data_IF_162894800572
#
_entry.id   IF_162894800572
#
_cell.length_a   1.000
_cell.length_b   1.000
_cell.length_c   1.000
_cell.angle_alpha   90.00
_cell.angle_beta   90.00
_cell.angle_gamma   90.00
#
_symmetry.space_group_name_H-M   'P 1'
#
loop_
_entity.id
_entity.type
_entity.pdbx_description
1 polymer ?
#
# COMPACT_ATOMS: atom_id res chain seq x y z
N UNK A 1 18.21 3.53 -9.52
CA UNK A 1 17.24 3.72 -8.25
C UNK A 1 17.05 2.67 -7.78
N UNK A 2 16.43 2.99 -6.29
CA UNK A 2 16.73 1.68 -5.41
C UNK A 2 14.85 1.81 -5.47
N UNK A 3 14.40 0.31 -5.20
CA UNK A 3 12.74 0.32 -5.12
C UNK A 3 12.95 -0.24 -3.93
N UNK A 4 12.41 0.14 -3.04
CA UNK A 4 11.26 -0.84 -1.57
C UNK A 4 10.24 -0.71 -1.76
N UNK A 5 9.07 -1.93 -1.86
CA UNK A 5 7.92 -2.59 -2.26
C UNK A 5 7.64 -3.36 -0.89
N UNK A 6 6.68 -3.11 -0.16
CA UNK A 6 5.72 -4.11 0.91
C UNK A 6 4.72 -5.20 0.78
N UNK A 7 4.86 -5.93 0.92
CA UNK A 7 3.63 -7.23 0.37
C UNK A 7 3.92 -7.90 -1.00
N UNK A 8 5.30 -8.05 -1.25
CA UNK A 8 5.32 -8.94 -2.37
C UNK A 8 4.67 -9.86 -2.82
N UNK A 9 4.53 -10.47 -2.12
CA UNK A 9 3.85 -12.44 -1.95
C UNK A 9 2.49 -12.43 -3.01
N UNK A 10 2.22 -11.42 -3.45
CA UNK A 10 0.83 -11.42 -3.62
C UNK A 10 0.06 -10.45 -4.76
N UNK A 11 -0.93 -10.58 -5.51
CA UNK A 11 -1.51 -9.09 -6.20
C UNK A 11 -0.71 -8.13 -6.63
N UNK A 12 -1.54 -6.73 -5.98
CA UNK A 12 -0.25 -5.37 -7.16
C UNK A 12 0.93 -5.48 -6.35
N UNK A 13 1.57 -5.79 -5.32
CA UNK A 13 2.86 -5.87 -4.47
C UNK A 13 4.01 -6.69 -5.87
N UNK A 14 3.05 -8.17 -5.57
CA UNK A 14 3.97 -9.21 -6.72
C UNK A 14 3.89 -8.44 -8.17
N UNK A 15 3.00 -8.09 -8.59
CA UNK A 15 2.67 -7.06 -9.94
C UNK A 15 3.89 -6.24 -9.92
N UNK A 16 4.03 -5.04 -8.86
CA UNK A 16 5.03 -4.19 -8.90
C UNK A 16 6.35 -4.96 -8.98
N UNK A 17 6.58 -6.15 -8.09
CA UNK A 17 8.30 -6.89 -8.11
C UNK A 17 8.69 -6.97 -9.76
N UNK A 18 7.66 -7.98 -10.42
CA UNK A 18 7.48 -7.95 -11.51
C UNK A 18 7.85 -7.34 -12.72
N UNK A 19 7.23 -5.88 -12.86
CA UNK A 19 7.51 -4.95 -13.29
C UNK A 19 9.02 -4.11 -13.24
N UNK A 20 9.29 -4.20 -11.99
CA UNK A 20 10.53 -3.56 -11.96
C UNK A 20 11.66 -4.74 -12.24
N UNK A 21 11.16 -6.12 -12.09
CA UNK A 21 12.88 -7.36 -12.17
C UNK A 21 13.08 -6.92 -14.19
N UNK A 22 11.86 -6.39 -14.51
CA UNK A 22 11.77 -6.27 -15.84
C UNK A 22 13.28 -4.99 -16.14
N UNK A 23 13.31 -4.36 -15.29
CA UNK A 23 14.24 -2.95 -15.44
C UNK A 23 15.11 -2.91 -15.02
N UNK A 24 16.54 -2.22 -15.24
CA UNK A 24 17.69 -1.90 -14.66
C UNK A 24 17.47 -1.07 -12.90
N UNK A 25 17.02 -1.66 -12.04
CA UNK A 25 16.99 -0.96 -10.51
C UNK A 25 17.08 -2.08 -9.69
N UNK A 26 17.37 -1.87 -8.34
CA UNK A 26 17.61 -2.42 -7.31
C UNK A 26 15.93 -2.37 -6.12
N UNK A 27 15.90 -4.12 -6.27
CA UNK A 27 14.85 -4.10 -5.66
C UNK A 27 14.65 -4.71 -4.68
N UNK A 28 14.30 -4.04 -3.42
CA UNK A 28 13.95 -4.63 -2.32
C UNK A 28 12.96 -5.48 -1.55
N UNK A 29 12.59 -6.10 -1.72
CA UNK A 29 11.25 -6.45 -0.83
C UNK A 29 10.77 -6.85 0.16
N UNK A 30 9.65 -6.06 1.18
CA UNK A 30 9.55 -6.37 2.38
C UNK A 30 8.10 -6.96 3.11
N UNK A 31 8.37 -8.12 4.02
CA UNK A 31 6.97 -8.90 4.07
C UNK A 31 7.33 -10.43 4.73
N UNK A 32 6.39 -10.70 4.75
CA UNK A 32 6.47 -12.28 5.94
C UNK A 32 7.01 -13.70 5.18
N UNK A 33 6.78 -13.45 3.51
CA UNK A 33 6.87 -14.37 3.04
C UNK A 33 7.60 -13.91 1.46
N UNK A 34 8.40 -14.41 1.27
CA UNK A 34 9.19 -13.90 0.05
C UNK A 34 8.33 -14.94 -1.31
N UNK A 35 8.31 -14.40 -2.34
CA UNK A 35 7.69 -15.35 -3.44
C UNK A 35 8.45 -16.10 -3.87
N UNK A 36 8.32 -17.16 -4.64
CA UNK A 36 8.94 -18.13 -5.79
C UNK A 36 8.78 -16.76 -7.18
N UNK A 37 10.03 -16.40 -7.05
CA UNK A 37 10.36 -16.02 -8.47
C UNK A 37 11.54 -15.69 -8.86
N UNK A 38 11.97 -15.90 -10.46
CA UNK A 38 13.81 -15.80 -10.69
C UNK A 38 13.57 -14.56 -10.77
N UNK A 39 14.56 -13.70 -10.72
CA UNK A 39 15.40 -12.59 -10.38
C UNK A 39 15.83 -12.11 -9.82
N UNK A 40 16.58 -10.83 -9.87
CA UNK A 40 17.64 -9.98 -8.55
C UNK A 40 16.94 -9.70 -7.39
N UNK A 41 16.85 -9.45 -6.85
CA UNK A 41 16.12 -8.63 -5.54
C UNK A 41 16.63 -9.12 -4.41
N UNK A 42 16.73 -8.37 -3.77
CA UNK A 42 16.92 -8.62 -2.11
C UNK A 42 15.64 -8.93 -1.25
N UNK A 43 15.28 -9.53 -0.14
CA UNK A 43 14.38 -9.39 0.59
C UNK A 43 14.55 -9.76 1.89
N UNK A 44 13.43 -8.66 3.13
CA UNK A 44 13.75 -8.65 4.13
C UNK A 44 12.35 -9.33 4.82
N UNK A 45 12.82 -10.16 5.90
CA UNK A 45 11.44 -10.81 6.29
C UNK A 45 11.10 -9.76 7.46
N UNK A 46 10.04 -9.16 7.32
CA UNK A 46 9.35 -8.40 8.61
C UNK A 46 7.82 -8.28 8.60
N UNK A 47 6.89 -9.19 9.90
CA UNK A 47 6.16 -8.70 10.06
C UNK A 47 5.62 -7.09 9.87
N UNK A 48 5.22 -6.34 9.33
CA UNK A 48 4.48 -5.16 9.42
C UNK A 48 3.64 -5.02 10.98
N UNK A 49 2.89 -5.68 11.25
CA UNK A 49 2.59 -5.64 12.20
C UNK A 49 3.34 -5.81 14.06
N UNK A 50 4.25 -6.30 13.84
CA UNK A 50 5.97 -6.09 14.95
C UNK A 50 6.20 -5.01 14.45
N UNK A 51 5.83 -3.83 15.52
CA UNK A 51 6.63 -2.38 15.40
C UNK A 51 8.09 -2.09 15.76
N UNK A 52 8.62 -3.34 16.56
CA UNK A 52 10.16 -3.13 16.57
C UNK A 52 10.97 -3.76 15.56
N UNK A 53 9.90 -4.79 14.52
CA UNK A 53 10.80 -5.13 13.55
C UNK A 53 10.59 -4.05 12.35
N UNK A 54 9.35 -3.72 12.43
CA UNK A 54 9.53 -2.24 11.39
C UNK A 54 10.86 -1.10 11.68
N UNK A 55 11.18 -1.17 13.37
CA UNK A 55 12.06 0.09 13.34
C UNK A 55 13.42 -0.62 13.49
N UNK A 56 13.47 -1.86 13.33
CA UNK A 56 15.19 -2.65 13.04
C UNK A 56 15.38 -2.65 11.66
N UNK A 57 14.54 -1.85 10.62
CA UNK A 57 15.08 -2.34 9.45
C UNK A 57 15.83 -1.24 8.69
N UNK A 58 16.30 -1.50 7.67
CA UNK A 58 17.10 -0.11 6.97
C UNK A 58 16.79 -0.21 5.82
N UNK A 59 16.55 1.28 5.67
CA UNK A 59 16.03 1.19 3.79
C UNK A 59 17.34 2.63 3.79
N UNK A 60 18.31 2.54 4.25
CA UNK A 60 19.62 2.92 3.86
C UNK A 60 19.70 2.69 2.09
N UNK A 61 20.12 3.58 1.10
CA UNK A 61 20.70 3.26 -0.30
C UNK A 61 21.80 4.08 -0.81
N UNK A 62 22.67 3.71 -1.66
CA UNK A 62 23.64 4.69 -2.09
C UNK A 62 22.99 5.31 -3.76
N UNK A 63 21.91 5.01 -3.93
CA UNK A 63 20.97 5.31 -5.08
C UNK A 63 20.81 6.76 -5.06
N UNK A 64 20.83 7.98 -5.83
CA UNK A 64 20.43 8.91 -6.19
C UNK A 64 18.55 9.23 -6.19
N UNK A 65 17.74 8.37 -6.87
CA UNK A 65 16.49 8.00 -6.40
C UNK A 65 16.05 6.78 -5.79
N UNK A 66 15.12 7.06 -4.89
CA UNK A 66 14.55 6.32 -4.29
C UNK A 66 13.09 5.76 -4.50
N UNK A 67 12.24 4.86 -4.86
CA UNK A 67 10.90 4.88 -4.50
C UNK A 67 10.71 3.36 -3.54
N UNK A 68 9.76 4.49 -2.73
CA UNK A 68 9.09 3.04 -1.51
C UNK A 68 7.70 3.10 -1.97
N UNK A 69 7.13 2.09 -2.16
CA UNK A 69 5.73 1.30 -2.05
C UNK A 69 5.32 0.90 -0.80
N UNK A 70 4.50 0.97 -0.15
CA UNK A 70 3.75 0.95 0.93
C UNK A 70 2.60 0.66 0.42
N UNK A 71 2.47 -0.98 0.12
CA UNK A 71 1.49 -1.78 -0.49
C UNK A 71 0.73 -2.78 0.19
N UNK A 72 2.25 -2.93 1.57
CA UNK A 72 1.26 -4.17 2.11
C UNK A 72 -0.02 -3.46 3.24
N UNK A 73 -0.97 -4.16 3.11
CA UNK A 73 -2.48 -4.23 3.71
C UNK A 73 -3.15 -5.43 4.20
N UNK A 74 -3.82 -5.31 5.22
CA UNK A 74 -5.06 -6.03 5.42
C UNK A 74 -6.67 -5.34 5.80
N UNK A 75 -6.92 -6.18 5.17
CA UNK A 75 -9.08 -5.79 5.64
C UNK A 75 -9.01 -5.97 7.09
N UNK A 76 -8.32 -7.47 8.07
CA UNK A 76 -8.80 -7.16 9.41
C UNK A 76 -9.74 -8.41 9.29
N UNK A 77 -10.64 -8.48 10.54
CA UNK A 77 -12.12 -8.96 10.28
C UNK A 77 -12.97 -8.48 10.15
N UNK A 78 -13.94 -8.64 9.10
CA UNK A 78 -15.18 -8.59 7.97
C UNK A 78 -16.25 -8.71 9.24
N UNK A 79 -16.33 -7.96 10.61
CA UNK A 79 -17.35 -8.27 11.22
C UNK A 79 -18.29 -6.68 12.09
N UNK A 80 -19.15 -6.65 12.94
CA UNK A 80 -19.35 -5.42 13.27
C UNK A 80 -18.47 -5.28 14.18
N UNK A 81 -18.30 -3.75 14.75
CA UNK A 81 -17.47 -3.53 15.76
C UNK A 81 -17.49 -3.80 17.30
N UNK A 82 -18.72 -3.96 17.32
CA UNK A 82 -18.99 -4.95 18.86
C UNK A 82 -18.17 -6.32 19.22
N UNK A 83 -18.43 -6.77 17.82
CA UNK A 83 -17.76 -8.27 17.37
C UNK A 83 -16.19 -8.49 17.19
N UNK A 84 -15.78 -7.19 17.16
CA UNK A 84 -13.95 -7.45 16.72
C UNK A 84 -13.31 -7.54 17.83
N UNK A 85 -12.45 -8.16 18.43
CA UNK A 85 -11.32 -8.10 19.27
C UNK A 85 -10.37 -6.58 19.68
N UNK A 86 -10.04 -6.66 19.83
CA UNK A 86 -9.10 -4.91 20.95
C UNK A 86 -7.88 -5.18 19.43
N UNK A 87 -7.02 -7.01 19.33
CA UNK A 87 -6.13 -6.76 18.47
C UNK A 87 -6.34 -7.13 17.20
N UNK A 88 -7.47 -7.44 16.64
CA UNK A 88 -7.92 -7.37 15.21
C UNK A 88 -7.82 -5.84 14.68
N UNK A 89 -8.43 -4.69 15.72
CA UNK A 89 -8.49 -3.54 15.32
C UNK A 89 -6.64 -2.90 15.24
N UNK A 90 -6.61 -3.37 16.15
CA UNK A 90 -4.74 -2.44 16.52
C UNK A 90 -3.87 -3.34 15.42
N UNK A 91 -4.33 -4.07 15.04
CA UNK A 91 -3.16 -4.61 13.93
C UNK A 91 -3.55 -4.26 12.68
N UNK A 92 -4.96 -3.99 12.18
CA UNK A 92 -5.59 -3.13 11.02
C UNK A 92 -4.74 -1.34 11.01
N UNK A 93 -4.76 -1.14 12.24
CA UNK A 93 -4.10 0.15 12.53
C UNK A 93 -2.67 0.18 12.32
N UNK A 94 -2.14 -1.01 13.14
CA UNK A 94 -0.53 -1.03 11.97
C UNK A 94 0.09 -1.22 11.22
N UNK A 95 -0.54 -2.30 10.84
CA UNK A 95 -0.25 -2.67 9.26
C UNK A 95 -0.52 -1.55 8.03
N UNK A 96 -2.02 -0.69 8.01
CA UNK A 96 -2.10 -0.12 7.19
C UNK A 96 -1.91 1.38 7.10
N UNK A 97 -1.70 1.94 8.41
CA UNK A 97 -1.17 3.07 8.91
C UNK A 97 -0.07 3.53 9.48
N UNK A 98 0.63 2.68 11.03
CA UNK A 98 1.14 3.12 11.68
C UNK A 98 2.42 2.52 10.74
N UNK A 99 2.79 1.39 10.40
CA UNK A 99 3.80 0.73 9.46
C UNK A 99 4.66 1.61 8.21
N UNK A 100 3.50 1.51 7.90
CA UNK A 100 3.41 2.32 6.42
C UNK A 100 4.19 4.25 7.10
N UNK A 101 4.19 4.48 7.91
CA UNK A 101 4.20 5.86 8.56
C UNK A 101 6.24 6.13 8.82
N UNK A 102 6.21 4.79 9.74
CA UNK A 102 7.46 4.57 10.07
C UNK A 102 8.52 4.54 8.70
N UNK A 103 8.04 3.45 7.96
CA UNK A 103 8.64 3.43 6.93
C UNK A 103 9.30 4.68 6.14
N UNK A 104 7.69 5.33 5.64
CA UNK A 104 8.17 7.14 5.59
C UNK A 104 9.27 7.67 6.05
N UNK A 105 8.88 7.66 7.74
CA UNK A 105 10.19 8.39 8.05
C UNK A 105 11.60 8.22 8.01
N UNK A 106 11.52 6.60 8.31
CA UNK A 106 12.85 6.04 8.14
C UNK A 106 13.59 6.21 6.84
N UNK A 107 12.66 6.14 5.67
CA UNK A 107 13.44 6.51 4.26
C UNK A 107 13.84 7.62 4.29
N UNK A 108 12.92 8.59 4.61
CA UNK A 108 13.61 10.11 4.49
C UNK A 108 14.44 10.58 5.61
N UNK A 109 14.57 9.76 6.91
CA UNK A 109 16.06 9.84 7.64
C UNK A 109 17.57 9.50 7.54
N UNK A 110 17.12 8.11 6.50
CA UNK A 110 18.33 7.35 6.39
C UNK A 110 19.07 7.62 4.71
N UNK A 111 18.44 8.58 4.09
CA UNK A 111 18.77 9.30 2.20
C UNK A 111 18.17 10.96 2.37
N UNK A 112 19.52 11.40 3.49
CA UNK A 112 18.90 13.10 3.38
C UNK A 112 19.13 13.52 2.02
N UNK A 113 18.89 14.28 1.52
CA UNK A 113 19.39 15.05 0.23
C UNK A 113 19.26 14.01 -1.19
N UNK A 114 18.23 12.83 -0.75
CA UNK A 114 18.02 12.13 -2.64
C UNK A 114 16.73 12.29 -3.00
N UNK A 115 16.41 12.10 -4.18
CA UNK A 115 14.91 12.18 -4.40
C UNK A 115 14.46 11.16 -4.48
N UNK A 116 13.30 11.34 -3.45
CA UNK A 116 12.27 10.17 -2.99
C UNK A 116 11.14 10.19 -2.99
N UNK A 117 10.44 9.30 -4.27
CA UNK A 117 9.07 9.13 -4.30
C UNK A 117 8.45 7.89 -3.54
N UNK A 118 7.41 8.64 -2.82
CA UNK A 118 6.54 7.79 -1.87
C UNK A 118 5.05 7.29 -2.86
N UNK A 119 4.81 6.02 -3.03
CA UNK A 119 3.68 5.53 -3.16
C UNK A 119 2.97 4.88 -1.91
N UNK A 120 2.18 5.00 -1.53
CA UNK A 120 0.98 4.33 -0.68
C UNK A 120 -0.12 3.88 -1.02
N UNK A 121 -0.30 2.19 -1.04
CA UNK A 121 -1.95 2.16 -1.53
C UNK A 121 -2.33 2.44 -0.58
N UNK A 122 -3.63 2.85 -1.10
CA UNK A 122 -5.21 3.22 0.20
C UNK A 122 -6.13 2.42 -0.68
N UNK A 123 -7.15 2.79 -0.76
CA UNK A 123 -8.38 2.51 -0.84
C UNK A 123 -9.77 3.60 -1.31
N UNK A 124 -10.58 3.13 -1.92
CA UNK A 124 -11.87 3.56 -2.04
C UNK A 124 -12.72 3.70 -0.46
N UNK A 125 -11.96 3.10 0.42
CA UNK A 125 -12.75 3.00 1.40
C UNK A 125 -12.24 4.27 2.39
N UNK A 126 -11.22 4.83 1.97
CA UNK A 126 -10.82 5.99 2.94
C UNK A 126 -11.89 7.08 2.49
N UNK A 127 -12.36 7.10 1.87
CA UNK A 127 -13.43 8.14 0.92
C UNK A 127 -15.05 7.76 1.18
N UNK A 128 -15.24 6.45 1.63
CA UNK A 128 -16.86 5.89 2.09
C UNK A 128 -17.00 4.88 3.25
N UNK A 129 -17.77 5.54 4.36
CA UNK A 129 -17.69 4.45 5.21
C UNK A 129 -18.90 2.69 4.94
N UNK A 130 -18.14 1.73 4.67
CA UNK A 130 -18.36 0.49 4.56
C UNK A 130 -19.11 0.10 6.26
N UNK A 131 -20.09 -0.84 6.10
CA UNK A 131 -20.45 -1.93 7.75
C UNK A 131 -19.42 -2.62 7.53
N UNK A 132 -18.81 -3.36 8.53
CA UNK A 132 -17.85 -4.03 9.33
C UNK A 132 -16.31 -3.74 8.81
N UNK A 133 -16.10 -2.65 8.62
CA UNK A 133 -14.77 -2.18 7.67
C UNK A 133 -14.26 -0.73 8.45
N UNK A 134 -14.77 -0.83 10.16
CA UNK A 134 -14.44 0.40 10.38
C UNK A 134 -13.18 0.58 10.91
N UNK A 135 -12.77 -0.38 11.33
CA UNK A 135 -11.02 -0.22 11.24
C UNK A 135 -10.18 0.35 9.97
N UNK A 136 -10.91 -0.57 8.80
CA UNK A 136 -10.07 -0.34 7.71
C UNK A 136 -10.20 0.40 7.22
N UNK A 137 -11.34 0.98 6.86
CA UNK A 137 -11.92 2.65 6.45
C UNK A 137 -11.03 3.50 7.09
N UNK A 138 -11.11 3.40 8.71
CA UNK A 138 -9.97 4.52 9.85
C UNK A 138 -8.67 4.58 9.18
N UNK A 139 -8.57 3.15 8.77
CA UNK A 139 -6.89 3.08 8.70
C UNK A 139 -6.49 3.77 7.19
N UNK A 140 -7.27 3.92 6.23
CA UNK A 140 -7.18 3.81 5.15
C UNK A 140 -7.26 5.35 5.21
N UNK A 141 -8.36 6.19 5.54
CA UNK A 141 -8.33 7.90 5.66
C UNK A 141 -6.75 8.21 6.25
N UNK A 142 -6.61 7.65 7.17
CA UNK A 142 -5.27 7.85 8.08
C UNK A 142 -4.11 7.83 7.49
N UNK A 143 -4.23 6.86 6.53
CA UNK A 143 -3.25 6.86 5.44
C UNK A 143 -2.58 8.21 4.63
N UNK A 144 -4.17 8.33 4.15
CA UNK A 144 -4.70 9.30 3.40
C UNK A 144 -3.84 10.99 3.34
N UNK A 145 -4.65 11.44 4.80
CA UNK A 145 -4.23 12.88 5.57
C UNK A 145 -2.99 12.62 5.80
N UNK A 146 -1.99 11.63 6.39
CA UNK A 146 -0.80 11.50 6.75
C UNK A 146 0.03 11.40 5.20
N UNK A 147 -0.78 11.25 4.31
CA UNK A 147 0.25 11.64 2.83
C UNK A 147 0.06 12.72 2.15
N UNK A 148 -0.90 13.21 2.52
CA UNK A 148 -1.19 15.45 2.44
C UNK A 148 -0.26 15.62 3.45
N UNK A 149 0.04 15.38 4.43
CA UNK A 149 0.34 16.33 5.64
C UNK A 149 2.34 16.11 5.35
N UNK A 150 2.34 14.84 4.79
CA UNK A 150 3.90 14.58 4.24
C UNK A 150 4.65 15.62 3.09
N UNK A 151 3.70 15.74 2.58
CA UNK A 151 4.19 16.13 1.47
C UNK A 151 3.82 18.17 1.30
N UNK A 152 3.09 18.41 2.30
CA UNK A 152 3.21 19.73 2.39
C UNK A 152 4.55 19.90 3.47
N UNK A 153 5.30 19.11 4.39
CA UNK A 153 6.22 19.34 5.24
C UNK A 153 7.33 19.26 4.36
N UNK A 154 7.21 18.26 3.43
CA UNK A 154 8.23 17.95 2.83
C UNK A 154 8.60 19.12 1.55
N UNK A 155 7.40 20.02 0.80
CA UNK A 155 7.39 21.25 0.29
C UNK A 155 7.80 22.25 1.33
N UNK A 156 7.77 22.63 2.31
CA UNK A 156 8.24 23.27 3.28
C UNK A 156 9.52 23.65 3.15
N UNK A 157 10.52 21.93 3.53
CA UNK A 157 11.84 21.85 3.24
C UNK A 157 12.18 22.08 1.64
N UNK A 158 11.30 22.36 0.98
CA UNK A 158 11.98 22.07 -0.39
C UNK A 158 12.44 21.52 -1.17
N UNK A 159 12.52 20.15 0.14
CA UNK A 159 12.85 18.65 -0.71
C UNK A 159 12.69 18.00 -2.22
N UNK A 160 13.20 17.45 -2.66
CA UNK A 160 13.14 16.32 -4.25
C UNK A 160 12.14 15.36 -3.60
N UNK A 161 11.16 15.38 -2.30
CA UNK A 161 10.41 14.43 -2.10
C UNK A 161 9.21 14.83 -2.59
N UNK A 162 8.49 13.39 -3.14
CA UNK A 162 7.23 13.24 -3.90
C UNK A 162 6.07 11.79 -3.43
N UNK A 163 5.06 12.65 -2.77
CA UNK A 163 4.37 11.60 -1.83
C UNK A 163 3.10 11.35 -2.72
N UNK A 164 2.59 10.29 -2.84
CA UNK A 164 1.03 9.47 -3.69
C UNK A 164 0.63 8.73 -2.84
N UNK A 165 -0.74 9.13 -2.74
CA UNK A 165 -2.01 8.03 -1.89
C UNK A 165 -2.89 7.50 -2.66
N UNK A 166 -3.21 6.40 -3.33
CA UNK A 166 -3.77 6.16 -4.51
C UNK A 166 -4.76 4.65 -4.31
N UNK A 167 -5.83 4.95 -4.29
CA UNK A 167 -7.13 4.02 -4.17
C UNK A 167 -7.09 3.48 -5.61
N UNK A 168 -6.27 1.98 -5.59
CA UNK A 168 -6.34 0.84 -6.52
C UNK A 168 -7.69 0.39 -7.35
N UNK A 169 -8.39 0.99 -7.08
CA UNK A 169 -9.86 0.23 -7.20
C UNK A 169 -10.59 -0.94 -6.72
N UNK A 170 -11.07 -2.26 -6.76
CA UNK A 170 -10.89 -3.61 -6.71
C UNK A 170 -10.38 -4.59 -7.78
N UNK A 171 -9.20 -4.87 -6.58
CA UNK A 171 -8.36 -5.75 -7.77
C UNK A 171 -8.81 -6.62 -7.30
N UNK A 172 -8.30 -8.01 -8.64
CA UNK A 172 -8.27 -9.67 -8.21
C UNK A 172 -6.90 -9.95 -7.23
N UNK A 173 -7.45 -10.15 -5.92
CA UNK A 173 -6.53 -10.32 -5.12
C UNK A 173 -6.77 -11.50 -4.15
N UNK A 174 -5.95 -12.02 -2.98
CA UNK A 174 -6.38 -12.77 -1.92
C UNK A 174 -7.43 -11.74 -1.21
N UNK A 175 -6.83 -10.71 -0.83
CA UNK A 175 -7.91 -9.88 -0.23
C UNK A 175 -9.43 -9.67 -0.28
N UNK A 176 -9.70 -9.55 -1.85
CA UNK A 176 -10.93 -9.80 -2.34
C UNK A 176 -11.66 -11.18 -2.41
N UNK A 177 -10.54 -12.23 -2.25
CA UNK A 177 -11.31 -13.61 -2.04
C UNK A 177 -12.00 -14.06 -0.62
N UNK A 178 -10.92 -12.80 0.74
CA UNK A 178 -11.49 -12.48 1.72
C UNK A 178 -12.60 -12.21 2.02
N UNK A 179 -12.87 -11.30 1.40
CA UNK A 179 -14.23 -10.08 1.31
C UNK A 179 -15.32 -11.04 0.71
N UNK A 180 -15.30 -11.72 -0.30
CA UNK A 180 -16.30 -13.06 -0.42
C UNK A 180 -16.47 -13.77 0.00
N UNK A 181 -15.88 -14.33 0.82
CA UNK A 181 -16.00 -15.46 2.06
C UNK A 181 -16.34 -15.16 3.21
N UNK A 182 -16.52 -13.58 3.06
CA UNK A 182 -17.16 -12.93 4.50
C UNK A 182 -18.72 -13.79 4.63
N UNK A 183 -19.37 -14.26 5.92
CA UNK A 183 -20.28 -14.20 5.97
C UNK A 183 -21.61 -13.23 5.97
N UNK A 184 -22.61 -13.60 5.46
CA UNK A 184 -23.30 -12.38 4.54
C UNK A 184 -24.22 -12.05 5.94
N UNK A 185 -24.43 -12.74 7.08
CA UNK A 185 -25.39 -12.05 8.52
C UNK A 185 -23.88 -10.82 9.07
N UNK A 186 -22.57 -11.20 8.73
CA UNK A 186 -21.37 -10.00 9.33
C UNK A 186 -21.22 -8.48 8.70
N UNK A 187 -21.66 -9.02 7.22
CA UNK A 187 -21.30 -8.03 5.53
C UNK A 187 -22.54 -7.65 5.04
N UNK A 188 -22.60 -7.14 5.15
CA UNK A 188 -24.12 -6.36 4.64
C UNK A 188 -24.15 -5.87 2.99
N UNK A 189 -22.66 -5.54 2.30
CA UNK A 189 -22.25 -5.30 1.13
C UNK A 189 -21.28 -6.38 0.32
N UNK A 190 -21.27 -7.56 1.13
CA UNK A 190 -21.49 -9.12 0.52
C UNK A 190 -21.23 -9.01 -1.43
N UNK A 191 -22.87 -9.11 -1.44
CA UNK A 191 -23.35 -9.40 -2.66
C UNK A 191 -22.60 -8.64 -3.86
N UNK A 192 -22.25 -6.87 -3.34
CA UNK A 192 -21.81 -6.26 -4.70
C UNK A 192 -20.09 -6.64 -4.83
N UNK A 193 -19.55 -7.12 -3.71
CA UNK A 193 -17.92 -8.07 -4.30
C UNK A 193 -18.09 -9.32 -4.53
N UNK A 194 -19.12 -10.32 -4.50
CA UNK A 194 -19.25 -11.16 -5.14
C UNK A 194 -19.81 -10.73 -6.25
N UNK A 195 -20.58 -9.90 -6.85
CA UNK A 195 -21.21 -9.77 -8.04
C UNK A 195 -19.76 -9.24 -9.32
N UNK A 196 -19.34 -8.05 -8.71
CA UNK A 196 -18.40 -7.68 -9.43
C UNK A 196 -17.17 -8.63 -10.03
N UNK A 197 -16.96 -9.59 -8.92
CA UNK A 197 -16.38 -10.55 -9.52
C UNK A 197 -17.30 -12.00 -10.48
N UNK A 198 -17.93 -11.80 -10.00
CA UNK A 198 -19.08 -12.90 -11.13
C UNK A 198 -18.96 -12.29 -12.79
N UNK A 199 -19.22 -10.59 -12.80
CA UNK A 199 -19.04 -9.95 -13.92
C UNK A 199 -17.79 -10.10 -14.06
N UNK A 200 -16.78 -10.05 -13.68
CA UNK A 200 -15.31 -9.75 -14.36
C UNK A 200 -14.71 -8.41 -13.99
N UNK A 201 -15.56 -8.05 -13.52
CA UNK A 201 -15.38 -6.65 -13.30
C UNK A 201 -14.08 -6.06 -12.27
N UNK A 202 -13.68 -6.89 -11.68
CA UNK A 202 -12.03 -6.66 -10.94
C UNK A 202 -10.99 -6.67 -11.83
N UNK A 203 -10.36 -5.66 -11.18
CA UNK A 203 -8.97 -5.16 -11.76
C UNK A 203 -7.95 -6.09 -11.75
N UNK A 204 -7.35 -6.47 -12.78
CA UNK A 204 -5.94 -7.39 -13.16
C UNK A 204 -4.78 -6.70 -12.07
N UNK A 205 -3.93 -6.84 -11.29
CA UNK A 205 -3.36 -5.84 -10.67
C UNK A 205 -1.92 -5.60 -11.83
N UNK A 206 -1.94 -6.26 -12.75
CA UNK A 206 -0.91 -5.84 -13.28
C UNK A 206 -1.14 -4.34 -14.68
N UNK A 207 -2.58 -4.49 -14.58
CA UNK A 207 -3.07 -3.04 -15.46
C UNK A 207 -3.12 -2.13 -14.41
N UNK A 208 -3.31 -2.11 -12.66
CA UNK A 208 -3.17 -1.08 -12.20
C UNK A 208 -1.43 -0.64 -11.58
N UNK A 209 -1.09 -1.59 -12.04
CA UNK A 209 0.35 -1.76 -11.73
C UNK A 209 0.89 -0.39 -12.93
N UNK A 210 0.49 -0.42 -13.98
CA UNK A 210 0.81 0.12 -14.87
C UNK A 210 0.51 1.49 -15.11
N UNK A 211 -0.49 2.13 -14.63
CA UNK A 211 -1.51 3.03 -14.64
C UNK A 211 -0.43 3.86 -13.25
N UNK A 212 -0.31 2.85 -12.10
CA UNK A 212 0.58 3.54 -11.13
C UNK A 212 1.96 4.16 -11.44
N UNK A 213 2.41 3.56 -12.11
CA UNK A 213 3.93 3.48 -13.01
C UNK A 213 3.46 5.04 -13.50
N UNK A 214 2.59 4.97 -14.38
CA UNK A 214 2.70 5.86 -15.86
C UNK A 214 2.57 7.47 -14.43
N UNK A 215 1.63 7.38 -13.48
CA UNK A 215 1.06 8.57 -12.59
C UNK A 215 2.61 8.75 -12.19
N UNK A 216 3.19 7.93 -11.73
CA UNK A 216 4.99 8.29 -10.62
C UNK A 216 5.60 9.46 -11.59
N UNK A 217 5.66 8.73 -13.08
CA UNK A 217 6.46 9.31 -14.08
C UNK A 217 6.13 11.16 -14.46
N UNK A 218 4.18 11.19 -14.59
CA UNK A 218 3.88 12.65 -14.70
C UNK A 218 3.12 13.38 -13.90
N UNK A 219 2.82 12.84 -12.39
CA UNK A 219 2.05 13.60 -11.72
C UNK A 219 3.00 15.06 -10.95
N UNK A 220 2.29 16.12 -10.50
CA UNK A 220 2.23 17.36 -10.38
C UNK A 220 2.37 17.07 -8.69
N UNK A 221 3.32 17.78 -8.12
CA UNK A 221 3.58 18.24 -6.65
C UNK A 221 2.60 18.57 -5.74
N UNK A 222 1.46 19.01 -6.51
CA UNK A 222 0.26 19.78 -5.88
C UNK A 222 -0.84 18.61 -5.13
N UNK A 223 -0.86 17.51 -6.03
CA UNK A 223 -1.78 16.73 -5.37
C UNK A 223 -1.46 15.26 -5.19
N UNK A 224 -1.88 14.74 -4.07
CA UNK A 224 -1.01 13.46 -3.72
C UNK A 224 -2.39 12.62 -3.55
N UNK A 225 -3.21 12.35 -3.16
CA UNK A 225 -4.63 11.40 -3.54
C UNK A 225 -5.27 11.77 -4.31
N UNK A 226 -4.91 9.77 -4.99
CA UNK A 226 -5.43 10.04 -6.53
C UNK A 226 -6.68 8.42 -6.24
N UNK A 227 -7.78 8.63 -7.33
CA UNK A 227 -8.14 7.43 -7.55
C UNK A 227 -7.95 6.89 -8.78
N UNK A 228 -7.28 5.18 -8.71
CA UNK A 228 -6.94 4.58 -10.21
C UNK A 228 -8.73 4.89 -11.13
N UNK A 229 -9.19 5.20 -11.12
CA UNK A 229 -10.59 5.32 -11.78
C UNK A 229 -9.76 7.01 -12.76
N UNK A 230 -9.03 7.71 -12.09
CA UNK A 230 -9.57 9.00 -12.33
C UNK A 230 -7.60 9.21 -13.60
N UNK A 231 -7.05 8.16 -13.52
CA UNK A 231 -5.54 7.57 -14.52
C UNK A 231 -6.22 7.22 -15.09
N UNK A 232 -5.70 7.78 -16.53
CA UNK A 232 -6.17 7.68 -17.48
C UNK A 232 -4.65 6.92 -18.75
#
# INVERSE_FOLDING_TARGET
MQVFITGISSGIGFAFLKHFLSQNVTITGIGRNQPTIEGNYSFLNCDLADLNAVQSLTLKSDAEEILLINNAGIIGSIQRISSQTNSDIAEVMTVNSISPMLLCQKVLQENPGKKITILNISSGAANRAIPSWSAYCSSKIALDRFSESLQLEENEKKAQTRVFSVAPGVVDSKMQEKIRSAAPVNFSSLDNFVLLHEKGELLDPNLVVNKLVKLLKTAHKSHVVYSIKDLD
#
